data_IF_810015071496
#
_entry.id   IF_810015071496
#
_cell.length_a   1.000
_cell.length_b   1.000
_cell.length_c   1.000
_cell.angle_alpha   90.00
_cell.angle_beta   90.00
_cell.angle_gamma   90.00
#
_symmetry.space_group_name_H-M   'P 1'
#
loop_
_entity.id
_entity.type
_entity.pdbx_description
1 polymer ?
#
# COMPACT_ATOMS: atom_id res chain seq x y z
N UNK A 1 4.45 9.60 24.16
CA UNK A 1 3.94 10.02 22.95
C UNK A 1 3.20 9.80 22.36
N UNK A 2 1.68 10.60 21.71
CA UNK A 2 1.09 9.11 21.26
C UNK A 2 1.36 9.15 19.90
N UNK A 3 1.40 7.82 19.43
CA UNK A 3 1.34 6.96 18.61
C UNK A 3 1.36 7.84 17.02
N UNK A 4 1.96 8.72 16.73
CA UNK A 4 1.91 9.71 15.51
C UNK A 4 3.04 8.60 14.44
N UNK A 5 4.36 7.95 15.02
CA UNK A 5 5.18 7.39 14.02
C UNK A 5 4.56 6.28 12.87
N UNK A 6 3.59 5.61 13.87
CA UNK A 6 2.61 4.91 13.81
C UNK A 6 1.74 4.73 12.80
N UNK A 7 0.56 6.33 13.11
CA UNK A 7 0.18 6.85 12.10
C UNK A 7 0.83 7.27 10.64
N UNK A 8 1.91 7.75 10.70
CA UNK A 8 3.03 8.28 9.35
C UNK A 8 3.11 6.65 8.72
N UNK A 9 3.78 5.72 9.27
CA UNK A 9 3.80 4.42 8.76
C UNK A 9 2.35 3.75 8.02
N UNK A 10 1.27 3.86 9.04
CA UNK A 10 -0.27 3.59 8.44
C UNK A 10 -0.17 4.36 6.88
N UNK A 11 -0.26 5.47 6.85
CA UNK A 11 -0.25 6.75 5.59
C UNK A 11 0.52 5.94 4.34
N UNK A 12 1.91 5.85 4.82
CA UNK A 12 2.75 5.23 4.25
C UNK A 12 2.01 4.01 3.36
N UNK A 13 2.12 2.61 4.06
CA UNK A 13 1.46 1.63 3.63
C UNK A 13 0.50 2.14 2.79
N UNK A 14 -0.47 2.91 3.51
CA UNK A 14 -1.70 2.93 2.06
C UNK A 14 -1.77 3.95 0.98
N UNK A 15 -0.35 4.55 1.00
CA UNK A 15 -0.20 4.89 -0.43
C UNK A 15 0.48 4.58 -1.29
N UNK A 16 1.29 3.39 -0.68
CA UNK A 16 2.32 2.52 -1.64
C UNK A 16 0.75 1.11 -2.19
N UNK A 17 0.25 0.85 -0.95
CA UNK A 17 -0.48 -0.23 -1.41
C UNK A 17 -1.60 0.07 -2.33
N UNK A 18 -2.18 1.61 -2.65
CA UNK A 18 -3.15 2.48 -2.92
C UNK A 18 -2.45 2.48 -4.80
N UNK A 19 -0.91 2.86 -4.49
CA UNK A 19 -0.42 2.96 -5.97
C UNK A 19 -0.25 1.78 -6.32
N UNK A 20 0.32 0.43 -5.96
CA UNK A 20 0.16 -0.70 -6.30
C UNK A 20 -1.43 -1.55 -6.83
N UNK A 21 -1.87 -0.95 -6.35
CA UNK A 21 -4.13 -1.10 -6.78
C UNK A 21 -4.76 -0.85 -7.81
N UNK A 22 -4.32 0.54 -7.42
CA UNK A 22 -5.21 1.24 -8.69
C UNK A 22 -4.32 1.74 -10.15
N UNK A 23 -2.92 1.72 -10.44
CA UNK A 23 -2.86 2.30 -11.29
C UNK A 23 -3.04 1.01 -12.49
N UNK A 24 -3.70 1.71 -13.69
CA UNK A 24 -4.19 0.68 -14.78
C UNK A 24 -3.29 0.02 -15.45
N UNK A 25 -3.60 -1.18 -16.02
CA UNK A 25 -2.74 -2.06 -16.77
C UNK A 25 -1.66 -1.18 -17.35
N UNK A 26 -2.49 -0.34 -18.61
CA UNK A 26 -1.73 -0.26 -19.14
C UNK A 26 -0.43 0.78 -19.14
N UNK A 27 -0.41 1.79 -18.11
CA UNK A 27 0.51 2.33 -16.97
C UNK A 27 2.02 1.33 -16.82
N UNK A 28 1.39 -0.09 -16.08
CA UNK A 28 2.00 -0.66 -15.68
C UNK A 28 2.97 -1.59 -16.39
N UNK A 29 2.50 -1.79 -17.96
CA UNK A 29 3.33 -2.22 -18.79
C UNK A 29 4.14 -1.25 -20.03
N UNK A 30 3.79 0.02 -19.84
CA UNK A 30 4.59 0.58 -20.68
C UNK A 30 5.25 1.49 -19.86
N UNK A 31 5.44 2.17 -18.29
CA UNK A 31 5.92 2.87 -18.08
C UNK A 31 7.30 1.74 -16.71
N UNK A 32 7.45 0.82 -16.60
CA UNK A 32 8.14 -0.12 -15.95
C UNK A 32 7.67 0.23 -14.36
N UNK A 33 6.69 0.96 -14.30
CA UNK A 33 7.04 1.22 -12.67
C UNK A 33 5.94 0.19 -12.18
N UNK A 34 5.44 -0.83 -12.66
CA UNK A 34 4.78 -1.57 -12.18
C UNK A 34 5.66 -3.01 -11.83
N UNK A 35 7.58 -2.75 -12.10
CA UNK A 35 8.64 -3.51 -12.04
C UNK A 35 7.97 -5.11 -13.10
N UNK A 36 7.63 -4.87 -13.40
CA UNK A 36 7.26 -6.27 -14.66
C UNK A 36 5.90 -7.05 -14.15
N UNK A 37 5.50 -6.90 -13.06
CA UNK A 37 4.93 -7.18 -12.20
C UNK A 37 3.38 -8.26 -12.80
N UNK A 38 2.91 -8.95 -12.95
CA UNK A 38 1.54 -9.51 -13.41
C UNK A 38 0.26 -8.90 -12.64
N UNK A 39 -0.78 -8.53 -13.66
CA UNK A 39 -1.55 -7.72 -13.01
C UNK A 39 -1.81 -8.39 -11.57
N UNK A 40 -2.44 -9.37 -11.53
CA UNK A 40 -2.90 -9.94 -10.19
C UNK A 40 -1.69 -9.97 -9.21
N UNK A 41 -0.40 -10.13 -9.81
CA UNK A 41 0.55 -9.55 -8.56
C UNK A 41 0.63 -9.04 -7.95
N UNK A 42 0.76 -7.50 -8.74
CA UNK A 42 0.64 -5.90 -8.04
C UNK A 42 -0.64 -5.78 -7.54
N UNK A 43 -1.91 -5.95 -8.29
CA UNK A 43 -3.13 -6.28 -7.02
C UNK A 43 -3.24 -6.65 -5.38
N UNK A 44 -2.24 -8.39 -5.40
CA UNK A 44 -2.43 -8.96 -4.53
C UNK A 44 -1.10 -7.47 -3.62
N UNK A 45 -0.32 -7.52 -3.87
CA UNK A 45 0.71 -6.77 -3.27
C UNK A 45 0.03 -5.38 -2.37
N UNK A 46 -0.55 -4.38 -3.30
CA UNK A 46 -1.55 -3.67 -3.06
C UNK A 46 -2.58 -3.88 -1.95
N UNK A 47 -2.78 -4.97 -2.34
CA UNK A 47 -4.16 -5.31 -0.90
C UNK A 47 -3.56 -5.68 0.57
N UNK A 48 -2.41 -6.13 0.62
CA UNK A 48 -1.21 -6.74 1.50
C UNK A 48 -0.66 -5.29 2.32
N UNK A 49 -0.32 -4.20 1.53
CA UNK A 49 0.26 -3.12 1.91
C UNK A 49 -1.26 -2.43 2.99
N UNK A 50 -1.94 -2.16 2.07
CA UNK A 50 -3.69 -1.70 2.60
C UNK A 50 -4.18 -2.41 4.01
N UNK A 51 -3.65 -3.55 3.98
CA UNK A 51 -4.42 -4.56 5.50
C UNK A 51 -3.40 -4.56 6.70
N UNK A 52 -2.04 -4.00 5.63
CA UNK A 52 -0.86 -3.74 6.83
C UNK A 52 -0.92 -2.22 7.56
N UNK A 53 -1.23 -1.37 6.73
CA UNK A 53 -1.71 0.16 7.03
C UNK A 53 -3.22 0.06 8.12
N UNK A 54 -3.89 -0.82 7.72
CA UNK A 54 -5.21 -0.94 8.52
C UNK A 54 -4.93 -1.81 9.80
N UNK A 55 -4.40 -2.73 10.05
CA UNK A 55 -3.37 -3.42 11.13
C UNK A 55 -2.50 -1.53 12.02
N UNK A 56 -1.85 -1.49 11.26
CA UNK A 56 -1.00 -0.30 12.52
C UNK A 56 -1.37 0.63 12.48
N UNK A 57 -2.64 1.12 11.89
CA UNK A 57 -3.62 2.07 12.56
C UNK A 57 -3.96 2.00 13.47
N UNK A 58 -5.17 0.51 13.35
CA UNK A 58 -5.87 0.14 14.65
C UNK A 58 -4.99 -0.23 15.67
N UNK A 59 -3.56 -0.68 15.67
CA UNK A 59 -2.50 -0.52 17.20
C UNK A 59 -2.08 0.69 17.43
N UNK A 60 -2.13 1.98 16.57
CA UNK A 60 -1.99 2.97 17.25
C UNK A 60 -2.73 3.28 18.05
N UNK A 61 -4.03 3.04 17.24
CA UNK A 61 -5.21 4.15 17.83
C UNK A 61 -5.83 3.15 19.48
N UNK A 62 -4.74 2.31 19.69
CA UNK A 62 -4.72 1.37 21.16
C UNK A 62 -3.92 1.85 21.89
N UNK A 63 -2.98 2.76 21.77
CA UNK A 63 -1.82 2.86 22.29
C UNK A 63 -1.75 4.44 22.73
#
# INVERSE_FOLDING_TARGET
MPNTTQYVIAGILALVGLFYAALPHSVHTSSGIGLGLSHTVHVIIGAVFIIAAIVVFMAAKKA
#
